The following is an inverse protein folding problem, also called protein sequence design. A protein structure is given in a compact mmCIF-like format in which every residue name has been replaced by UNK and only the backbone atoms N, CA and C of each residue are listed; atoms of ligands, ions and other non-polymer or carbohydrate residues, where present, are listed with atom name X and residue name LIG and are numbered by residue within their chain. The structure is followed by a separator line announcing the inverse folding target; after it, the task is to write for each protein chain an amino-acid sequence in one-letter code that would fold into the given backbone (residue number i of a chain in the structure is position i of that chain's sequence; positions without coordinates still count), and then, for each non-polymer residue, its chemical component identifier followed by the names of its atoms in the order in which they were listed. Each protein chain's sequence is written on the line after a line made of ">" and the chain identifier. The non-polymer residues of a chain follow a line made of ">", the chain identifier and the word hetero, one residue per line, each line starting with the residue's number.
data_IF_414765346131
#
_entry.id   IF_414765346131
#
_cell.length_a   1.000
_cell.length_b   1.000
_cell.length_c   1.000
_cell.angle_alpha   90.00
_cell.angle_beta   90.00
_cell.angle_gamma   90.00
#
_symmetry.space_group_name_H-M   'P 1'
#
loop_
_entity.id
_entity.type
_entity.pdbx_description
1 polymer ?
#
# COMPACT_ATOMS: atom_id res chain seq x y z
N UNK A 1 -2.53 -8.31 12.40
CA UNK A 1 -2.60 -7.75 13.22
C UNK A 1 -4.13 -8.69 14.32
N UNK A 2 -3.98 -9.34 15.37
CA UNK A 2 -4.90 -9.65 16.01
C UNK A 2 -6.12 -8.97 16.20
N UNK A 3 -7.57 -9.15 16.17
CA UNK A 3 -8.84 -8.79 16.50
C UNK A 3 -9.61 -9.12 17.68
N UNK A 4 -9.72 -8.48 18.40
CA UNK A 4 -10.56 -8.74 19.37
C UNK A 4 -11.84 -9.80 19.33
N UNK A 5 -11.80 -10.72 20.22
CA UNK A 5 -12.62 -11.99 19.97
C UNK A 5 -12.92 -12.67 21.06
N UNK A 6 -13.56 -13.42 21.55
CA UNK A 6 -14.07 -13.89 23.01
C UNK A 6 -12.80 -14.81 23.43
N UNK A 7 -12.46 -15.20 24.51
CA UNK A 7 -11.62 -16.37 25.02
C UNK A 7 -10.22 -16.18 24.48
N UNK A 8 -9.92 -14.71 23.77
CA UNK A 8 -8.43 -15.00 23.57
C UNK A 8 -7.42 -14.55 24.83
N UNK A 9 -8.03 -13.83 26.22
CA UNK A 9 -7.58 -14.19 26.77
C UNK A 9 -8.57 -13.88 28.08
N UNK A 10 -7.95 -14.29 29.50
CA UNK A 10 -9.04 -14.58 30.73
C UNK A 10 -9.60 -13.36 30.87
N UNK A 11 -11.10 -13.08 30.85
CA UNK A 11 -11.99 -11.71 31.18
C UNK A 11 -11.86 -11.14 29.73
N UNK A 12 -11.84 -11.79 28.62
CA UNK A 12 -12.40 -11.27 27.66
C UNK A 12 -13.79 -12.05 27.38
N UNK A 13 -14.89 -11.54 27.77
CA UNK A 13 -16.00 -12.25 27.49
C UNK A 13 -16.68 -11.42 25.75
N UNK A 14 -17.89 -11.95 25.30
CA UNK A 14 -18.57 -11.74 24.14
C UNK A 14 -19.32 -10.40 24.50
N UNK A 15 -20.07 -10.13 25.46
CA UNK A 15 -19.96 -8.86 26.08
C UNK A 15 -18.82 -7.61 26.25
N UNK A 16 -18.31 -7.79 26.95
CA UNK A 16 -17.02 -7.43 26.66
C UNK A 16 -15.88 -6.79 25.36
N UNK A 17 -16.13 -7.59 24.41
CA UNK A 17 -15.99 -7.30 23.50
C UNK A 17 -16.80 -6.87 22.51
N UNK A 18 -18.36 -6.83 22.68
CA UNK A 18 -19.28 -6.00 21.83
C UNK A 18 -19.02 -4.82 22.56
N UNK A 19 -19.02 -4.24 24.05
CA UNK A 19 -18.85 -2.69 24.26
C UNK A 19 -17.25 -2.20 23.88
N UNK A 20 -16.64 -2.50 23.70
CA UNK A 20 -15.59 -2.51 23.07
C UNK A 20 -15.41 -1.96 21.68
N UNK A 21 -16.48 -2.79 20.72
CA UNK A 21 -16.38 -2.77 18.96
C UNK A 21 -17.15 -1.28 19.06
N UNK A 22 -18.23 -1.44 19.89
CA UNK A 22 -19.10 0.27 19.72
C UNK A 22 -18.25 1.06 20.41
N UNK A 23 -16.98 1.50 20.88
CA UNK A 23 -15.96 2.20 20.52
C UNK A 23 -15.07 2.44 20.10
N UNK A 24 -15.28 1.60 18.57
CA UNK A 24 -14.40 1.34 17.44
C UNK A 24 -13.03 0.87 17.61
N UNK A 25 -13.24 -0.12 19.39
CA UNK A 25 -11.71 -0.79 19.38
C UNK A 25 -12.07 -2.23 19.13
N UNK A 26 -11.50 -2.26 17.75
CA UNK A 26 -11.37 -3.81 17.30
C UNK A 26 -10.27 -4.82 17.32
N UNK A 27 -9.04 -4.48 17.55
CA UNK A 27 -7.84 -4.99 17.56
C UNK A 27 -7.27 -4.99 18.96
N UNK A 28 -6.24 -6.36 18.96
CA UNK A 28 -5.04 -5.64 20.42
C UNK A 28 -4.38 -4.25 20.26
N UNK A 29 -4.56 -3.72 19.28
CA UNK A 29 -3.82 -2.22 19.44
C UNK A 29 -4.40 -1.65 19.83
N UNK A 30 -5.44 -1.37 19.37
CA UNK A 30 -6.49 -0.06 19.73
C UNK A 30 -6.82 0.13 20.96
N UNK A 31 -7.40 -1.52 21.67
CA UNK A 31 -7.10 -1.47 23.11
C UNK A 31 -6.10 -1.07 23.96
N UNK A 32 -4.29 -1.66 23.35
CA UNK A 32 -3.15 -1.40 23.74
C UNK A 32 -2.37 0.28 23.58
N UNK A 33 -3.39 0.87 22.50
CA UNK A 33 -3.00 2.58 22.11
C UNK A 33 -4.23 3.09 23.38
N UNK A 34 -5.37 2.50 23.52
CA UNK A 34 -6.48 3.12 23.86
C UNK A 34 -6.38 3.64 25.76
N UNK A 35 -6.73 4.99 26.16
CA UNK A 35 -7.22 5.97 27.49
C UNK A 35 -7.88 4.47 28.57
N UNK A 36 -7.32 3.53 29.08
CA UNK A 36 -7.88 2.79 29.70
C UNK A 36 -9.14 3.50 30.81
N UNK A 37 -8.70 4.62 31.09
CA UNK A 37 -9.54 5.52 32.05
C UNK A 37 -10.43 5.62 31.58
N UNK A 38 -10.65 6.44 30.28
CA UNK A 38 -11.54 6.70 29.11
C UNK A 38 -12.57 6.07 28.94
N UNK A 39 -11.99 4.20 28.61
CA UNK A 39 -12.43 3.18 28.24
C UNK A 39 -13.30 2.59 29.35
N UNK A 40 -13.24 2.88 30.84
CA UNK A 40 -13.62 1.84 31.81
C UNK A 40 -14.62 2.94 32.24
N UNK A 41 -14.46 4.43 32.46
CA UNK A 41 -15.84 5.11 32.41
C UNK A 41 -17.29 4.94 30.97
N UNK A 42 -16.56 4.99 29.89
CA UNK A 42 -17.58 5.22 28.92
C UNK A 42 -17.96 3.34 28.50
N UNK A 43 -17.25 2.03 28.56
CA UNK A 43 -18.34 1.38 28.53
C UNK A 43 -18.67 0.52 29.71
N UNK A 44 -19.00 1.40 31.40
CA UNK A 44 -19.04 0.65 32.40
C UNK A 44 -18.32 -0.88 32.86
N UNK A 45 -16.76 -0.29 32.15
CA UNK A 45 -15.79 -1.68 32.95
C UNK A 45 -15.01 -1.51 33.95
N UNK A 46 -14.53 -2.43 34.75
CA UNK A 46 -13.70 -2.22 35.46
C UNK A 46 -12.19 -1.82 34.89
N UNK A 47 -11.34 -0.74 35.20
CA UNK A 47 -10.14 -0.03 34.79
C UNK A 47 -9.17 -1.57 35.57
N UNK A 48 -9.22 -2.16 36.83
CA UNK A 48 -8.18 -3.00 36.91
C UNK A 48 -8.34 -4.62 35.77
N UNK A 49 -9.79 -4.49 35.56
CA UNK A 49 -9.73 -5.58 34.26
C UNK A 49 -9.33 -5.01 33.02
N UNK A 50 -9.21 -4.33 32.85
CA UNK A 50 -9.05 -3.35 31.11
C UNK A 50 -7.70 -3.52 31.10
N UNK A 51 -6.79 -2.89 32.83
CA UNK A 51 -5.57 -3.19 32.78
C UNK A 51 -4.61 -4.43 32.49
N UNK A 52 -5.44 -5.50 33.30
CA UNK A 52 -5.14 -7.08 33.38
C UNK A 52 -5.41 -7.57 32.19
N UNK A 53 -6.30 -7.32 30.93
CA UNK A 53 -6.78 -7.79 29.87
C UNK A 53 -5.52 -7.07 28.74
N UNK A 54 -4.87 -5.45 29.20
CA UNK A 54 -4.07 -4.82 28.41
C UNK A 54 -2.79 -5.68 28.38
N UNK A 55 -2.64 -6.18 29.67
CA UNK A 55 -0.97 -6.78 30.11
C UNK A 55 -1.21 -8.06 29.55
N UNK A 56 -2.33 -8.87 29.46
CA UNK A 56 -2.36 -10.46 28.70
C UNK A 56 -1.76 -10.14 27.32
N UNK A 57 -2.60 -9.22 26.85
CA UNK A 57 -2.68 -8.96 24.88
C UNK A 57 -1.72 -8.59 24.81
N UNK A 58 -0.87 -7.48 25.63
CA UNK A 58 0.33 -6.83 25.26
C UNK A 58 1.91 -8.43 25.33
N UNK A 59 2.01 -9.49 26.40
CA UNK A 59 2.23 -10.33 26.69
C UNK A 59 2.02 -11.39 25.79
N UNK A 60 0.67 -11.48 25.01
CA UNK A 60 0.55 -12.21 24.10
C UNK A 60 0.85 -12.08 22.01
N UNK A 61 0.69 -10.42 22.21
CA UNK A 61 0.60 -10.08 20.69
C UNK A 61 1.68 -8.87 20.93
N UNK A 62 3.08 -9.07 21.42
CA UNK A 62 3.85 -7.86 21.65
C UNK A 62 4.83 -8.58 20.82
N UNK A 63 5.62 -7.87 20.23
CA UNK A 63 6.80 -8.38 19.06
C UNK A 63 7.67 -8.56 19.96
N UNK A 64 8.02 -9.98 19.61
CA UNK A 64 8.93 -10.43 20.93
C UNK A 64 10.20 -10.22 19.40
N UNK A 65 11.50 -9.86 20.49
CA UNK A 65 12.71 -9.60 19.87
C UNK A 65 13.31 -10.37 18.96
N UNK A 66 12.92 -10.27 17.23
CA UNK A 66 13.88 -11.59 16.77
C UNK A 66 15.06 -11.56 16.19
N UNK A 67 15.93 -12.48 16.24
CA UNK A 67 17.49 -11.97 14.85
C UNK A 67 16.90 -11.62 13.90
N UNK A 68 18.00 -10.52 13.60
CA UNK A 68 17.97 -10.39 12.00
C UNK A 68 18.41 -11.34 10.76
N UNK A 69 19.15 -12.45 11.10
CA UNK A 69 18.99 -13.46 10.60
C UNK A 69 17.56 -14.22 10.51
N UNK A 70 17.10 -14.49 11.70
CA UNK A 70 15.70 -15.28 11.42
C UNK A 70 14.53 -14.80 10.50
N UNK A 71 15.08 -13.11 10.99
CA UNK A 71 14.09 -12.09 9.99
C UNK A 71 13.57 -12.02 8.80
N UNK A 72 15.12 -12.29 8.39
CA UNK A 72 15.66 -12.34 6.80
C UNK A 72 15.46 -13.51 6.28
N UNK A 73 15.81 -14.73 6.91
CA UNK A 73 14.50 -16.05 6.67
C UNK A 73 13.17 -15.91 6.26
N UNK A 74 12.57 -15.32 6.84
CA UNK A 74 11.23 -14.95 7.37
C UNK A 74 11.11 -14.51 6.38
N UNK A 75 11.24 -13.25 6.22
CA UNK A 75 11.21 -12.03 5.10
C UNK A 75 11.24 -12.80 3.77
N UNK A 76 12.48 -14.42 3.25
CA UNK A 76 12.24 -14.43 2.05
C UNK A 76 11.03 -15.31 1.41
N UNK A 77 10.79 -16.07 2.71
CA UNK A 77 9.58 -17.23 2.69
C UNK A 77 8.50 -16.63 2.67
N UNK A 78 7.96 -15.55 3.44
CA UNK A 78 6.94 -14.63 3.52
C UNK A 78 7.00 -13.66 2.09
N UNK A 79 7.76 -13.30 1.16
CA UNK A 79 7.59 -12.28 0.38
C UNK A 79 7.27 -12.73 -0.63
N UNK A 80 6.37 -12.32 -1.74
CA UNK A 80 5.94 -13.14 -3.07
C UNK A 80 6.68 -11.37 -3.71
N UNK A 81 7.04 -11.97 -5.22
CA UNK A 81 7.61 -10.66 -5.83
C UNK A 81 6.41 -10.83 -7.41
N UNK A 82 6.22 -10.01 -7.48
CA UNK A 82 4.67 -10.12 -8.93
C UNK A 82 5.45 -8.83 -9.85
N UNK A 83 5.46 -9.98 -10.94
CA UNK A 83 6.38 -9.33 -12.09
C UNK A 83 5.07 -8.19 -13.16
N UNK A 84 5.90 -7.07 -13.43
CA UNK A 84 4.99 -6.20 -14.00
C UNK A 84 4.75 -6.50 -15.62
N UNK A 85 5.17 -7.54 -15.89
CA UNK A 85 4.69 -7.91 -16.94
C UNK A 85 5.87 -6.98 -18.19
N UNK A 86 6.39 -6.07 -17.30
CA UNK A 86 7.80 -5.11 -18.49
C UNK A 86 8.94 -5.74 -18.05
N UNK A 87 9.65 -6.15 -18.63
CA UNK A 87 10.97 -7.23 -18.27
C UNK A 87 12.34 -5.97 -17.82
N UNK A 88 12.15 -4.72 -18.61
CA UNK A 88 13.22 -3.65 -17.95
C UNK A 88 12.58 -3.22 -16.87
N UNK A 89 11.57 -3.31 -16.45
CA UNK A 89 10.96 -3.07 -14.90
C UNK A 89 10.76 -3.46 -14.04
N UNK A 90 10.74 -4.83 -14.45
CA UNK A 90 11.21 -5.90 -13.56
C UNK A 90 12.67 -5.77 -12.83
N UNK A 91 13.21 -5.93 -14.00
CA UNK A 91 15.37 -5.89 -13.70
C UNK A 91 15.66 -4.65 -12.85
N UNK A 92 14.40 -3.40 -12.99
CA UNK A 92 14.76 -1.83 -12.07
C UNK A 92 14.42 -2.48 -10.91
N UNK A 93 13.20 -2.78 -10.79
CA UNK A 93 12.81 -3.21 -9.56
C UNK A 93 13.47 -4.27 -8.75
N UNK A 94 14.18 -5.20 -9.31
CA UNK A 94 14.83 -6.35 -8.63
C UNK A 94 13.91 -7.87 -8.66
N UNK A 95 13.39 -8.28 -9.53
CA UNK A 95 12.38 -9.12 -10.24
C UNK A 95 11.18 -8.47 -9.90
N UNK A 96 10.64 -7.46 -9.92
CA UNK A 96 9.13 -6.83 -9.84
C UNK A 96 8.69 -6.37 -7.88
N UNK A 97 7.53 -6.53 -8.31
CA UNK A 97 6.56 -5.37 -7.49
C UNK A 97 6.27 -6.63 -5.97
N UNK A 98 7.33 -6.12 -4.52
CA UNK A 98 7.01 -6.79 -3.29
C UNK A 98 6.21 -6.82 -2.62
N UNK A 99 5.62 -8.02 -2.33
CA UNK A 99 4.14 -8.05 -1.39
C UNK A 99 4.80 -7.19 -0.20
N UNK A 100 4.15 -6.75 0.79
CA UNK A 100 4.41 -6.71 2.46
C UNK A 100 4.81 -4.83 2.29
N UNK A 101 4.91 -4.10 1.09
CA UNK A 101 5.86 -2.71 1.00
C UNK A 101 4.35 -2.18 0.04
N UNK A 102 5.21 -0.77 -0.14
CA UNK A 102 4.64 0.07 -0.58
C UNK A 102 5.58 1.15 -1.88
N UNK A 103 5.13 0.70 -3.23
CA UNK A 103 5.85 1.37 -4.19
C UNK A 103 5.26 2.66 -4.99
N UNK A 104 5.45 3.46 -4.92
CA UNK A 104 5.47 5.05 -5.49
C UNK A 104 5.79 5.07 -6.73
N UNK A 105 4.47 5.13 -8.12
CA UNK A 105 4.77 5.63 -9.52
C UNK A 105 4.83 7.35 -9.70
N UNK A 106 5.87 7.70 -9.86
CA UNK A 106 5.41 9.53 -9.97
C UNK A 106 5.71 9.39 -11.52
N UNK A 107 4.45 10.42 -12.07
CA UNK A 107 5.19 10.89 -13.73
C UNK A 107 3.90 12.12 -14.24
N UNK A 108 4.42 12.60 -14.99
CA UNK A 108 3.78 13.19 -16.25
C UNK A 108 1.89 12.92 -16.37
N UNK A 109 1.10 13.86 -16.30
CA UNK A 109 0.05 13.31 -16.87
C UNK A 109 -0.09 12.61 -18.50
N UNK A 110 -0.64 11.37 -18.75
CA UNK A 110 -0.44 10.72 -19.79
C UNK A 110 0.75 9.95 -20.18
N UNK A 111 1.79 9.60 -19.16
CA UNK A 111 2.70 8.76 -18.64
C UNK A 111 2.92 7.56 -18.77
N UNK A 112 1.60 6.74 -19.41
CA UNK A 112 1.08 5.92 -19.24
C UNK A 112 0.76 5.02 -17.69
N UNK A 113 0.59 5.60 -16.45
CA UNK A 113 0.49 5.21 -14.88
C UNK A 113 -1.07 4.03 -15.08
N UNK A 114 -1.81 4.33 -16.58
CA UNK A 114 -2.90 3.53 -16.27
C UNK A 114 -3.36 3.35 -18.05
N UNK A 115 -2.53 2.00 -18.13
CA UNK A 115 -3.18 1.24 -19.31
C UNK A 115 -3.88 -0.13 -18.92
N UNK A 116 -5.18 -0.28 -20.31
CA UNK A 116 -6.02 -0.92 -20.04
C UNK A 116 -5.66 -2.41 -20.90
N UNK A 117 -6.10 -3.41 -20.38
CA UNK A 117 -6.49 -4.87 -20.69
C UNK A 117 -6.28 -6.06 -19.75
N UNK A 118 -5.75 -5.75 -18.61
CA UNK A 118 -5.71 -7.02 -18.06
C UNK A 118 -6.82 -7.12 -16.84
N UNK A 119 -8.39 -6.73 -17.41
CA UNK A 119 -9.28 -5.90 -16.32
C UNK A 119 -10.48 -7.27 -16.16
N UNK A 120 -10.10 -8.09 -16.36
CA UNK A 120 -11.08 -9.31 -16.03
C UNK A 120 -11.01 -9.94 -14.19
N UNK A 121 -9.94 -9.69 -13.75
CA UNK A 121 -9.39 -10.03 -12.46
C UNK A 121 -9.28 -8.08 -11.52
N UNK A 122 -9.45 -6.83 -12.41
CA UNK A 122 -9.51 -5.92 -11.47
C UNK A 122 -10.51 -5.36 -10.65
N UNK A 123 -10.74 -4.97 -9.53
CA UNK A 123 -11.62 -4.59 -8.97
C UNK A 123 -11.71 -3.17 -9.02
N UNK A 124 -12.21 -2.02 -9.81
CA UNK A 124 -12.46 -1.02 -9.57
C UNK A 124 -13.28 0.00 -8.58
N UNK A 125 -12.71 0.07 -7.57
CA UNK A 125 -13.27 1.28 -6.85
C UNK A 125 -13.17 2.77 -6.94
N UNK A 126 -13.92 3.77 -7.18
CA UNK A 126 -13.58 5.01 -6.87
C UNK A 126 -13.65 5.86 -5.73
N UNK A 127 -12.48 6.51 -5.29
CA UNK A 127 -12.72 7.33 -4.17
C UNK A 127 -12.11 8.71 -4.64
N UNK A 128 -13.01 9.68 -4.33
CA UNK A 128 -12.84 11.33 -4.95
C UNK A 128 -12.99 12.10 -4.24
N UNK A 129 -12.24 11.53 -2.86
CA UNK A 129 -11.93 12.32 -1.42
C UNK A 129 -10.88 11.57 -0.67
N UNK A 130 -10.26 12.24 0.26
CA UNK A 130 -9.54 11.13 1.06
C UNK A 130 -10.91 10.69 2.25
N UNK A 131 -11.44 11.03 2.76
CA UNK A 131 -12.42 10.32 3.46
C UNK A 131 -12.80 9.07 2.87
N UNK A 132 -13.29 9.14 1.61
CA UNK A 132 -14.27 8.13 0.88
C UNK A 132 -12.81 7.20 0.78
N UNK A 133 -11.42 7.86 0.17
CA UNK A 133 -10.51 6.70 0.22
C UNK A 133 -10.00 5.80 1.37
N UNK A 134 -10.09 6.88 2.48
CA UNK A 134 -9.67 6.44 4.00
C UNK A 134 -10.54 4.92 4.08
N UNK A 135 -12.58 5.13 4.33
CA UNK A 135 -13.24 4.14 4.10
C UNK A 135 -13.02 3.27 3.57
N UNK A 136 -12.78 2.74 2.16
CA UNK A 136 -12.44 2.30 0.95
C UNK A 136 -11.56 1.02 1.41
N UNK A 137 -10.31 1.43 2.16
CA UNK A 137 -9.44 1.05 2.81
C UNK A 137 -9.23 0.36 4.07
N UNK A 138 -10.08 0.78 4.50
CA UNK A 138 -10.70 0.38 6.16
C UNK A 138 -11.95 -0.92 5.69
N UNK A 139 -12.49 -0.66 4.71
CA UNK A 139 -13.28 -2.06 4.37
C UNK A 139 -12.53 -3.38 3.71
N UNK A 140 -11.41 -2.64 2.78
CA UNK A 140 -10.66 -3.25 2.04
C UNK A 140 -9.94 -4.64 3.14
N UNK A 141 -9.41 -3.67 4.10
CA UNK A 141 -8.86 -4.72 5.15
C UNK A 141 -10.01 -5.22 6.20
N UNK A 142 -11.15 -5.08 6.49
CA UNK A 142 -12.09 -5.89 6.82
C UNK A 142 -12.47 -6.94 6.30
N UNK A 143 -12.83 -6.90 4.78
CA UNK A 143 -13.00 -7.89 4.00
C UNK A 143 -12.17 -8.72 3.66
N UNK A 144 -11.16 -8.19 4.05
CA UNK A 144 -9.54 -9.36 3.73
C UNK A 144 -9.61 -9.99 4.75
N UNK A 145 -9.82 -9.74 5.90
CA UNK A 145 -9.05 -9.77 6.97
C UNK A 145 -10.26 -11.79 7.20
N UNK A 146 -11.92 -11.17 6.87
CA UNK A 146 -12.78 -11.97 7.07
C UNK A 146 -13.04 -13.00 5.68
N UNK A 147 -11.91 -12.75 4.67
CA UNK A 147 -12.34 -13.60 3.77
C UNK A 147 -11.29 -15.10 3.67
N UNK A 148 -10.25 -14.52 5.12
CA UNK A 148 -9.68 -16.35 5.64
C UNK A 148 -10.44 -17.43 5.81
N UNK A 149 -12.07 -17.30 5.95
CA UNK A 149 -12.75 -18.41 6.38
C UNK A 149 -13.45 -18.57 4.66
N UNK A 150 -13.66 -18.08 3.50
CA UNK A 150 -14.46 -18.55 2.20
C UNK A 150 -13.36 -18.81 1.13
N UNK A 151 -13.91 -19.52 0.28
CA UNK A 151 -12.57 -19.40 -1.15
C UNK A 151 -13.27 -18.85 -2.09
N UNK A 152 -12.69 -17.16 -1.97
CA UNK A 152 -13.17 -16.04 -2.54
C UNK A 152 -11.25 -15.90 -2.98
N UNK A 153 -10.97 -15.51 -3.72
CA UNK A 153 -9.83 -15.07 -4.18
C UNK A 153 -8.73 -13.95 -3.41
N UNK A 154 -7.67 -14.21 -3.46
CA UNK A 154 -6.88 -13.23 -2.01
C UNK A 154 -6.54 -12.15 -3.02
N UNK A 155 -6.41 -11.12 -2.73
CA UNK A 155 -6.07 -9.84 -3.35
C UNK A 155 -4.52 -9.86 -3.15
N UNK A 156 -3.74 -9.70 -4.18
CA UNK A 156 -2.04 -9.74 -4.46
C UNK A 156 -1.79 -8.19 -4.42
N UNK A 157 -2.21 -7.30 -4.80
CA UNK A 157 -2.36 -5.84 -5.06
C UNK A 157 -2.98 -5.05 -4.96
N UNK A 158 -2.84 -3.79 -4.28
CA UNK A 158 -3.87 -2.90 -4.41
C UNK A 158 -3.02 -1.47 -5.15
N UNK A 159 -3.61 -1.16 -5.60
CA UNK A 159 -3.27 0.51 -6.85
C UNK A 159 -4.01 1.66 -6.45
N UNK A 160 -3.77 2.71 -5.76
CA UNK A 160 -4.25 3.96 -5.51
C UNK A 160 -3.70 4.83 -6.99
N UNK A 161 -4.42 5.28 -7.77
CA UNK A 161 -4.34 6.27 -9.01
C UNK A 161 -5.17 7.55 -8.92
N UNK A 162 -5.03 8.57 -8.31
CA UNK A 162 -3.83 8.98 -7.74
C UNK A 162 -4.11 9.46 -6.32
N UNK A 163 -2.95 9.25 -5.46
CA UNK A 163 -3.13 9.56 -3.93
C UNK A 163 -2.64 11.11 -4.09
N UNK A 164 -2.70 11.89 -5.21
CA UNK A 164 -2.27 13.62 -5.46
C UNK A 164 -3.84 14.23 -5.37
N UNK A 165 -4.42 13.64 -6.57
CA UNK A 165 -5.96 13.45 -6.70
C UNK A 165 -6.81 13.73 -5.43
N UNK A 166 -7.00 13.09 -4.34
CA UNK A 166 -7.61 13.40 -2.81
C UNK A 166 -6.75 14.03 -1.74
N UNK A 167 -5.01 14.33 -2.30
CA UNK A 167 -4.52 14.83 -0.90
C UNK A 167 -4.63 16.58 -1.56
N UNK A 168 -4.31 16.78 -2.63
CA UNK A 168 -3.71 17.92 -3.01
C UNK A 168 -4.60 18.89 -2.71
N UNK A 169 -5.77 19.11 -2.72
CA UNK A 169 -6.77 20.01 -2.28
C UNK A 169 -7.06 20.14 -0.74
N UNK A 170 -6.37 19.64 -0.09
CA UNK A 170 -6.28 19.99 1.56
C UNK A 170 -5.10 20.39 1.97
N UNK A 171 -3.76 20.20 0.37
CA UNK A 171 -2.52 20.65 0.95
C UNK A 171 -2.74 22.39 0.26
N UNK A 172 -2.90 23.22 1.33
CA UNK A 172 -2.92 24.95 0.85
C UNK A 172 -4.05 25.48 1.40
N UNK A 173 -3.74 26.55 1.64
CA UNK A 173 -4.97 27.53 2.39
C UNK A 173 -4.77 27.73 3.61
N UNK A 174 -6.57 27.32 4.30
CA UNK A 174 -6.71 27.26 5.82
C UNK A 174 -6.67 26.74 6.57
N UNK A 175 -6.53 25.35 5.80
CA UNK A 175 -7.01 23.86 6.69
C UNK A 175 -5.79 22.96 6.83
N UNK A 176 -5.79 23.49 8.71
CA UNK A 176 -4.30 23.21 9.60
C UNK A 176 -4.65 21.68 9.47
N UNK A 177 -4.91 20.59 9.04
CA UNK A 177 -5.09 19.27 9.26
C UNK A 177 -5.28 18.32 8.05
N UNK A 178 -4.84 18.98 6.77
CA UNK A 178 -4.23 18.48 5.36
C UNK A 178 -3.37 17.55 5.58
N UNK A 179 -2.09 18.40 6.48
CA UNK A 179 -1.01 17.24 6.61
C UNK A 179 -1.23 16.32 7.42
N UNK A 180 -2.20 16.20 8.46
CA UNK A 180 -2.44 15.06 9.24
C UNK A 180 -3.18 13.89 8.87
N UNK A 181 -4.04 14.06 7.83
CA UNK A 181 -4.84 12.96 6.73
C UNK A 181 -4.12 12.44 5.70
N UNK A 182 -3.29 13.62 4.80
CA UNK A 182 -2.49 12.78 4.35
C UNK A 182 -1.43 11.89 5.14
N UNK A 183 -0.96 12.31 6.47
CA UNK A 183 -0.27 10.92 7.18
C UNK A 183 -1.09 10.07 7.53
N UNK A 184 -2.70 10.18 7.85
CA UNK A 184 -3.18 9.31 8.18
C UNK A 184 -3.30 8.13 6.89
N UNK A 185 -3.73 8.57 5.84
CA UNK A 185 -3.97 7.98 4.25
C UNK A 185 -2.70 7.11 4.32
N UNK A 186 -1.09 7.68 4.50
CA UNK A 186 -0.18 7.16 4.50
C UNK A 186 -0.01 5.64 5.52
N UNK A 187 -0.41 5.89 6.59
CA UNK A 187 -0.58 4.77 7.46
C UNK A 187 -1.51 3.82 7.52
N UNK A 188 -2.83 4.31 6.67
CA UNK A 188 -3.34 2.74 6.32
C UNK A 188 -2.68 2.06 4.93
N UNK A 189 -2.77 2.86 4.20
CA UNK A 189 -1.68 1.76 2.87
C UNK A 189 -0.38 1.54 3.54
N UNK A 190 0.24 1.66 4.18
CA UNK A 190 1.27 1.05 4.90
C UNK A 190 0.52 -0.16 5.47
N UNK A 191 -0.10 0.05 6.28
CA UNK A 191 -0.97 -0.78 7.15
C UNK A 191 -1.55 -2.00 6.83
N UNK A 192 -2.10 -1.38 5.66
CA UNK A 192 -2.31 -2.56 4.53
C UNK A 192 -1.88 -3.14 3.72
N UNK A 193 -0.40 -3.07 3.29
CA UNK A 193 0.46 -3.32 2.76
C UNK A 193 1.21 -4.61 3.57
N UNK A 194 1.55 -4.51 4.79
CA UNK A 194 1.92 -5.16 6.02
C UNK A 194 1.32 -6.45 6.06
N UNK A 195 0.00 -5.99 7.01
CA UNK A 195 -1.24 -6.85 7.30
C UNK A 195 -1.84 -8.07 6.66
N UNK A 196 -1.60 -7.48 5.28
CA UNK A 196 -2.29 -8.28 4.26
C UNK A 196 -1.79 -9.05 3.43
N UNK A 197 -0.06 -8.61 3.64
CA UNK A 197 0.70 -9.02 2.69
C UNK A 197 1.15 -8.81 1.09
N UNK A 198 0.35 -7.52 1.20
CA UNK A 198 0.20 -6.90 -0.72
C UNK A 198 0.67 -6.22 -0.93
N UNK A 199 1.12 -6.14 -2.04
CA UNK A 199 1.84 -5.32 -2.92
C UNK A 199 0.67 -3.70 -2.89
N UNK A 200 1.20 -2.57 -2.44
CA UNK A 200 0.52 -1.37 -2.60
C UNK A 200 1.51 -0.74 -3.56
N UNK A 201 0.58 -0.26 -4.92
CA UNK A 201 1.53 1.05 -6.09
C UNK A 201 0.27 2.10 -5.28
N UNK A 202 1.05 3.36 -5.54
CA UNK A 202 0.66 4.76 -5.38
C UNK A 202 1.07 5.46 -6.33
N UNK A 203 0.38 6.29 -7.24
CA UNK A 203 0.69 7.18 -8.28
C UNK A 203 0.55 8.28 -7.55
N UNK A 204 1.88 9.39 -7.74
CA UNK A 204 1.62 10.95 -7.71
C UNK A 204 1.76 11.58 -8.58
N UNK A 205 1.29 12.91 -8.88
CA UNK A 205 1.91 13.87 -9.71
C UNK A 205 3.27 14.81 -9.30
N UNK A 206 3.40 15.02 -10.47
CA UNK A 206 4.95 16.35 -10.44
C UNK A 206 4.45 17.58 -10.54
N UNK A 207 5.14 18.26 -9.68
CA UNK A 207 5.29 19.89 -9.46
C UNK A 207 6.81 20.11 -10.00
N UNK A 208 6.32 21.33 -10.28
CA UNK A 208 7.67 22.19 -10.61
C UNK A 208 8.09 22.81 -9.33
N UNK A 209 9.10 22.97 -8.86
CA UNK A 209 10.24 23.62 -7.79
C UNK A 209 9.90 25.20 -8.43
N UNK A 210 9.57 25.99 -7.74
CA UNK A 210 9.65 27.69 -7.72
C UNK A 210 10.92 28.64 -8.74
N UNK A 211 12.19 28.06 -7.28
CA UNK A 211 13.05 28.40 -7.76
C UNK A 211 14.32 27.93 -8.26
N UNK A 212 14.23 25.91 -7.95
CA UNK A 212 15.36 25.50 -8.70
C UNK A 212 14.64 25.39 -10.71
N UNK A 213 13.55 25.37 -10.30
CA UNK A 213 12.47 24.72 -11.50
C UNK A 213 12.26 23.25 -12.27
N UNK A 214 13.27 22.87 -11.16
CA UNK A 214 13.20 20.95 -11.47
C UNK A 214 11.98 20.30 -11.03
N UNK A 215 11.89 18.96 -11.30
CA UNK A 215 10.08 18.50 -11.42
C UNK A 215 10.87 17.78 -9.89
N UNK A 216 9.48 17.72 -9.08
CA UNK A 216 9.30 16.90 -7.96
C UNK A 216 8.22 16.18 -7.53
N UNK A 217 7.81 15.03 -6.90
CA UNK A 217 6.35 15.04 -6.26
C UNK A 217 6.12 15.79 -5.40
N UNK A 218 4.85 15.64 -6.05
CA UNK A 218 3.71 17.07 -5.35
C UNK A 218 3.24 17.18 -4.05
N UNK A 219 3.56 15.93 -3.34
CA UNK A 219 3.11 15.65 -1.94
C UNK A 219 4.21 15.90 -1.07
N UNK A 220 5.47 16.37 -1.11
CA UNK A 220 6.30 17.31 -0.73
C UNK A 220 7.18 16.33 0.80
N UNK A 221 7.89 17.18 1.39
CA UNK A 221 8.59 16.12 2.31
C UNK A 221 8.30 15.43 3.06
N UNK A 222 7.12 15.90 3.78
CA UNK A 222 5.95 14.83 4.65
C UNK A 222 5.88 13.22 3.86
N UNK A 223 5.55 13.11 2.23
CA UNK A 223 5.13 12.19 2.11
C UNK A 223 6.55 11.75 1.71
N UNK A 224 7.58 12.48 1.50
CA UNK A 224 8.64 11.91 0.83
C UNK A 224 9.22 10.47 1.65
N UNK A 225 9.20 10.08 2.70
CA UNK A 225 9.29 8.76 3.43
C UNK A 225 8.52 8.15 3.90
N UNK A 226 7.45 8.08 3.17
CA UNK A 226 6.21 6.94 3.26
C UNK A 226 6.43 5.85 2.16
N UNK A 227 6.55 6.02 1.22
CA UNK A 227 7.09 4.65 -0.11
C UNK A 227 8.58 4.14 0.62
N UNK A 228 8.45 3.05 0.08
CA UNK A 228 9.79 2.10 0.51
C UNK A 228 10.66 2.28 -0.63
N UNK A 229 9.65 2.13 -1.85
CA UNK A 229 10.50 2.40 -3.08
C UNK A 229 9.33 2.92 -4.40
N UNK A 230 10.80 4.56 -5.08
CA UNK A 230 10.23 4.98 -5.94
C UNK A 230 11.04 5.25 -7.08
N UNK A 231 9.78 5.15 -8.03
CA UNK A 231 10.15 5.28 -9.44
C UNK A 231 9.82 6.73 -9.76
N UNK A 232 10.49 7.44 -10.45
CA UNK A 232 10.33 8.52 -11.38
C UNK A 232 10.07 7.51 -12.87
N UNK A 233 9.33 8.31 -13.56
CA UNK A 233 8.86 8.19 -15.27
C UNK A 233 8.92 9.28 -15.84
N UNK A 234 9.85 9.86 -16.57
CA UNK A 234 10.06 10.77 -17.17
C UNK A 234 9.90 10.42 -18.58
N UNK A 235 9.71 11.10 -20.11
CA UNK A 235 9.05 11.22 -21.16
C UNK A 235 10.01 11.68 -22.20
N UNK A 236 11.27 10.46 -22.64
CA UNK A 236 12.31 10.36 -23.30
C UNK A 236 12.47 11.67 -24.66
N UNK A 237 13.09 12.67 -24.36
CA UNK A 237 12.75 13.77 -25.46
C UNK A 237 13.27 13.31 -26.84
N UNK A 238 13.67 12.28 -27.37
CA UNK A 238 13.48 11.73 -28.40
C UNK A 238 12.28 11.39 -29.03
N UNK A 239 11.22 10.79 -28.03
CA UNK A 239 9.84 10.21 -28.16
C UNK A 239 8.66 11.53 -29.03
N UNK A 240 9.32 12.29 -28.98
CA UNK A 240 8.45 13.76 -28.97
C UNK A 240 8.44 13.99 -30.87
N UNK A 241 10.06 13.12 -31.26
CA UNK A 241 10.09 13.59 -32.85
C UNK A 241 10.20 12.67 -33.23
N UNK A 242 10.12 11.42 -33.13
CA UNK A 242 9.78 10.19 -34.01
C UNK A 242 8.35 9.21 -33.79
N UNK A 243 7.37 9.44 -33.15
CA UNK A 243 5.93 8.81 -32.94
C UNK A 243 5.64 7.85 -32.37
N UNK A 244 6.88 7.44 -32.00
CA UNK A 244 7.01 6.32 -30.87
C UNK A 244 7.06 6.97 -29.65
N UNK A 245 5.41 7.43 -29.26
CA UNK A 245 5.18 7.86 -27.52
C UNK A 245 5.25 7.32 -26.86
N UNK A 246 5.31 5.58 -27.04
CA UNK A 246 5.59 4.98 -26.10
C UNK A 246 6.80 4.43 -25.31
N UNK A 247 7.38 5.11 -25.44
CA UNK A 247 8.67 4.75 -24.34
C UNK A 247 9.24 5.82 -23.19
N UNK A 248 9.32 5.65 -22.22
CA UNK A 248 9.22 6.39 -20.83
C UNK A 248 10.86 5.82 -20.27
N UNK A 249 11.39 6.59 -19.92
CA UNK A 249 12.56 6.27 -18.53
C UNK A 249 12.27 6.20 -17.35
N UNK A 250 12.42 4.86 -17.01
CA UNK A 250 11.91 4.76 -15.08
C UNK A 250 13.75 5.64 -14.41
N UNK A 251 13.17 6.31 -13.67
CA UNK A 251 14.29 6.09 -12.92
C UNK A 251 14.51 5.92 -11.45
N UNK A 252 14.91 4.94 -10.65
CA UNK A 252 14.53 4.55 -9.47
C UNK A 252 15.65 5.46 -8.46
N UNK A 253 14.50 6.26 -8.08
CA UNK A 253 14.63 7.57 -7.03
C UNK A 253 15.26 7.22 -5.24
N UNK A 254 14.14 5.91 -5.17
CA UNK A 254 14.43 5.52 -3.82
C UNK A 254 14.35 4.14 -3.57
N UNK A 255 14.97 3.30 -3.24
CA UNK A 255 14.83 1.78 -2.62
C UNK A 255 15.58 1.44 -2.06
N UNK A 256 15.31 -0.01 -0.79
CA UNK A 256 16.23 -0.43 0.04
C UNK A 256 16.72 -1.46 -0.58
N UNK A 257 16.66 -1.78 -1.66
CA UNK A 257 17.80 -3.38 -2.70
C UNK A 257 18.56 -2.49 -3.18
N UNK A 258 18.10 -1.85 -4.22
CA UNK A 258 18.89 -1.19 -5.05
C UNK A 258 19.59 0.32 -5.17
N UNK A 259 20.72 0.39 -5.94
CA UNK A 259 21.34 1.96 -5.75
C UNK A 259 20.28 2.57 -6.51
N UNK A 260 19.93 3.93 -5.69
CA UNK A 260 19.43 4.63 -6.16
C UNK A 260 19.79 5.83 -7.85
N UNK A 261 19.30 6.37 -8.72
CA UNK A 261 19.73 6.84 -9.89
C UNK A 261 19.57 6.05 -11.57
N UNK A 262 19.43 4.52 -10.65
CA UNK A 262 19.86 3.63 -12.19
C UNK A 262 18.14 4.45 -12.71
N UNK A 263 19.21 4.04 -14.22
CA UNK A 263 17.81 4.41 -15.24
C UNK A 263 17.21 2.93 -16.30
N UNK A 264 15.87 3.14 -16.54
CA UNK A 264 15.81 1.89 -17.91
C UNK A 264 14.73 2.50 -18.33
N UNK A 265 14.92 1.99 -19.49
CA UNK A 265 13.91 2.45 -21.07
C UNK A 265 12.68 1.40 -20.86
N UNK A 266 11.39 2.28 -20.68
CA UNK A 266 10.39 1.12 -20.49
C UNK A 266 9.11 1.73 -21.67
N UNK A 267 9.15 0.55 -22.37
CA UNK A 267 8.00 0.56 -23.35
C UNK A 267 6.45 0.33 -22.57
N UNK A 268 5.10 1.36 -22.95
CA UNK A 268 4.48 0.74 -22.24
C UNK A 268 3.25 0.71 -23.40
N UNK A 269 3.49 0.57 -24.84
CA UNK A 269 2.78 0.24 -25.63
C UNK A 269 2.80 -1.27 -26.03
N UNK A 270 3.75 -2.10 -25.40
CA UNK A 270 3.89 -4.13 -26.06
C UNK A 270 3.04 -4.34 -24.87
N UNK A 271 2.16 -3.67 -23.62
CA UNK A 271 2.00 -4.46 -22.54
C UNK A 271 0.08 -4.76 -23.04
N UNK A 272 -0.55 -4.12 -24.30
CA UNK A 272 -1.59 -5.15 -25.02
C UNK A 272 -1.78 -5.94 -26.03
N UNK A 273 -0.22 -5.97 -26.14
CA UNK A 273 -0.46 -7.30 -27.28
C UNK A 273 0.08 -8.84 -26.47
N UNK A 274 -1.34 -10.01 -26.19
CA UNK A 274 -1.58 -10.59 -26.28
C UNK A 274 0.13 -11.42 -26.07
N UNK A 275 0.47 -12.29 -25.51
CA UNK A 275 1.46 -13.16 -25.80
C UNK A 275 0.83 -14.26 -26.74
N UNK A 276 1.75 -14.27 -28.16
CA UNK A 276 1.74 -15.31 -28.92
C UNK A 276 1.54 -16.71 -27.83
N UNK A 277 0.34 -17.44 -28.48
CA UNK A 277 0.47 -18.57 -27.93
C UNK A 277 1.70 -19.55 -28.48
N UNK A 278 2.53 -20.36 -28.09
CA UNK A 278 3.59 -21.27 -29.25
C UNK A 278 2.73 -21.81 -30.08
N UNK A 279 3.38 -21.86 -31.17
CA UNK A 279 2.26 -22.07 -32.10
C UNK A 279 3.08 -23.87 -32.68
N UNK A 280 2.55 -24.42 -31.92
CA UNK A 280 2.90 -26.04 -32.12
C UNK A 280 2.75 -26.41 -33.69
N UNK A 281 3.89 -26.35 -33.70
CA UNK A 281 5.11 -27.21 -34.90
C UNK A 281 3.77 -28.33 -35.18
N UNK A 282 2.72 -28.86 -35.89
CA UNK A 282 2.33 -30.31 -36.27
C UNK A 282 3.45 -30.34 -37.26
N UNK A 283 4.10 -31.72 -36.90
CA UNK A 283 5.02 -32.51 -37.50
C UNK A 283 4.42 -33.36 -38.94
N UNK A 284 4.80 -33.44 -39.69
CA UNK A 284 4.40 -33.88 -41.63
C UNK A 284 4.34 -35.10 -41.00
N UNK A 285 3.39 -35.58 -41.61
CA UNK A 285 3.26 -37.08 -42.06
C UNK A 285 2.40 -37.03 -43.19
#
# INVERSE_FOLDING_TARGET
>A
MGVLRAGLCPGLTEEVVQLLRGRRIRTVVDLAGADLEQVAQQCGLSYKALVALRRVLLAQFSAFPLNGADLYEELKTSTAILSTGIASLDKLLDAGLYTGELTEIVGAPGSGKTQAEALQRIQVVHAFDIFQMLDVLQDLRGTVVQQVTGSSGTVKVVIVDSVTAVVAPLLGGQQREGLALMMQLARELKTLARDLGVAVVVTNHLTRDRSSGRLKPALGRSWSFVPSTRIFLDVTDGARASGSGSQRTACLTKSPRQPTGVQEVVDIGTLGTAEQSPVLQGEQT
#
